data_IF_180329208093
#
_entry.id   IF_180329208093
#
_cell.length_a   1.000
_cell.length_b   1.000
_cell.length_c   1.000
_cell.angle_alpha   90.00
_cell.angle_beta   90.00
_cell.angle_gamma   90.00
#
_symmetry.space_group_name_H-M   'P 1'
#
loop_
_entity.id
_entity.type
_entity.pdbx_description
1 polymer ?
#
# COMPACT_ATOMS: atom_id res chain seq x y z
N UNK A 1 -30.23 -23.63 26.41
CA UNK A 1 -30.25 -22.51 25.59
C UNK A 1 -29.46 -22.39 24.70
N UNK A 2 -30.52 -21.54 23.59
CA UNK A 2 -29.82 -21.60 22.40
C UNK A 2 -28.91 -20.27 22.80
N UNK A 3 -27.74 -20.28 21.78
CA UNK A 3 -26.40 -19.22 21.73
C UNK A 3 -26.62 -18.77 20.26
N UNK A 4 -26.36 -17.66 20.35
CA UNK A 4 -26.72 -16.91 18.49
C UNK A 4 -25.08 -15.85 18.59
N UNK A 5 -24.32 -16.24 17.86
CA UNK A 5 -22.99 -15.79 17.36
C UNK A 5 -23.22 -14.30 16.82
N UNK A 6 -22.86 -13.43 17.55
CA UNK A 6 -23.00 -12.02 16.87
C UNK A 6 -21.70 -11.12 16.51
N UNK A 7 -21.74 -10.59 15.14
CA UNK A 7 -20.53 -9.95 14.69
C UNK A 7 -20.97 -8.34 14.64
N UNK A 8 -20.44 -7.41 14.97
CA UNK A 8 -20.13 -5.70 14.48
C UNK A 8 -20.01 -5.55 13.33
N UNK A 9 -21.16 -4.90 12.12
CA UNK A 9 -21.44 -4.68 11.07
C UNK A 9 -20.47 -3.08 11.02
N UNK A 10 -19.42 -3.26 9.67
CA UNK A 10 -18.64 -2.25 9.53
C UNK A 10 -18.56 -1.97 8.19
N UNK A 11 -18.13 -0.56 8.05
CA UNK A 11 -17.99 -0.12 6.64
C UNK A 11 -16.82 0.76 6.64
N UNK A 12 -16.31 0.22 5.59
CA UNK A 12 -14.85 0.96 5.54
C UNK A 12 -14.46 0.43 3.83
N UNK A 13 -13.75 1.84 2.85
CA UNK A 13 -13.46 2.12 2.01
C UNK A 13 -11.96 2.75 1.79
N UNK A 14 -11.40 2.42 0.93
CA UNK A 14 -10.07 3.00 0.62
C UNK A 14 -10.49 3.40 -0.54
N UNK A 15 -9.96 4.47 -1.08
CA UNK A 15 -9.60 5.29 -2.57
C UNK A 15 -8.47 5.35 -2.94
N UNK A 16 -7.84 5.60 -4.00
CA UNK A 16 -6.51 6.28 -4.52
C UNK A 16 -6.66 7.71 -4.58
N UNK A 17 -5.86 8.60 -4.33
CA UNK A 17 -5.80 9.90 -3.90
C UNK A 17 -5.38 10.51 -5.57
N UNK A 18 -6.01 11.91 -5.44
CA UNK A 18 -5.59 12.49 -6.84
C UNK A 18 -4.56 12.80 -7.00
N UNK A 19 -4.14 13.09 -5.72
CA UNK A 19 -2.36 13.91 -5.84
C UNK A 19 -1.22 12.88 -5.77
N UNK A 20 -1.67 11.54 -6.35
CA UNK A 20 -1.00 10.51 -6.98
C UNK A 20 0.30 10.66 -7.92
N UNK A 21 0.96 10.17 -7.85
CA UNK A 21 2.16 10.88 -9.22
C UNK A 21 1.42 9.79 -10.47
N UNK A 22 0.81 9.90 -11.48
CA UNK A 22 0.48 9.04 -12.57
C UNK A 22 1.27 8.31 -13.65
N UNK A 23 2.24 9.42 -13.97
CA UNK A 23 3.07 8.92 -14.91
C UNK A 23 4.08 9.44 -14.97
N UNK A 24 5.74 9.35 -15.01
CA UNK A 24 7.47 9.82 -15.00
C UNK A 24 7.27 9.62 -16.45
N UNK A 25 7.85 10.86 -17.11
CA UNK A 25 8.47 11.20 -18.24
C UNK A 25 10.20 11.47 -17.75
N UNK A 26 10.73 10.10 -18.98
CA UNK A 26 12.29 9.75 -19.32
C UNK A 26 12.55 9.40 -20.61
N UNK A 27 14.43 9.89 -20.79
CA UNK A 27 15.00 9.90 -21.82
C UNK A 27 15.63 8.65 -21.67
N UNK A 28 15.44 8.23 -22.99
CA UNK A 28 16.72 6.76 -23.32
C UNK A 28 18.48 7.13 -22.70
N UNK A 29 18.45 8.15 -22.83
CA UNK A 29 19.86 8.58 -22.65
C UNK A 29 20.28 9.15 -21.01
N UNK A 30 19.46 9.35 -20.07
CA UNK A 30 19.67 9.43 -18.47
C UNK A 30 19.06 8.20 -17.65
N UNK A 31 19.38 8.25 -16.64
CA UNK A 31 19.04 7.21 -15.78
C UNK A 31 18.61 7.93 -14.46
N UNK A 32 17.25 8.72 -14.58
CA UNK A 32 16.82 9.87 -13.84
C UNK A 32 16.37 9.11 -12.49
N UNK A 33 17.01 9.51 -11.31
CA UNK A 33 15.71 9.24 -9.89
C UNK A 33 14.38 10.51 -10.01
N UNK A 34 13.49 10.21 -10.20
CA UNK A 34 12.23 11.36 -9.76
C UNK A 34 11.70 10.27 -8.31
N UNK A 35 11.20 11.56 -7.97
CA UNK A 35 10.14 11.33 -6.63
C UNK A 35 9.09 10.93 -7.35
N UNK A 36 8.34 9.58 -6.64
CA UNK A 36 7.18 9.77 -6.60
C UNK A 36 6.29 9.18 -5.30
N UNK A 37 5.00 9.49 -5.43
CA UNK A 37 4.27 10.02 -4.32
C UNK A 37 3.03 9.30 -4.68
N UNK A 38 2.26 8.14 -3.56
CA UNK A 38 0.95 7.64 -4.11
C UNK A 38 0.37 7.84 -2.68
N UNK A 39 -1.08 7.95 -2.90
CA UNK A 39 -1.56 8.91 -1.91
C UNK A 39 -3.57 7.85 -1.68
N UNK A 40 -3.54 7.65 -0.68
CA UNK A 40 -4.88 6.81 -0.11
C UNK A 40 -5.87 7.38 0.51
N UNK A 41 -7.03 7.53 0.75
CA UNK A 41 -7.72 7.87 1.35
C UNK A 41 -8.71 6.57 1.74
N UNK A 42 -8.39 6.62 3.01
CA UNK A 42 -9.59 5.74 4.14
C UNK A 42 -10.17 6.29 4.77
N UNK A 43 -11.79 5.64 4.71
CA UNK A 43 -13.22 6.10 5.28
C UNK A 43 -13.78 5.46 5.90
N UNK A 44 -14.39 5.55 7.02
CA UNK A 44 -15.11 4.96 7.98
C UNK A 44 -16.96 5.01 7.58
N UNK A 45 -17.44 4.94 6.91
CA UNK A 45 -18.77 5.16 6.69
C UNK A 45 -19.61 4.21 7.58
N UNK A 46 -19.56 3.62 8.22
CA UNK A 46 -19.81 3.16 9.51
C UNK A 46 -20.69 3.49 10.52
N UNK A 47 -21.10 3.20 11.58
CA UNK A 47 -21.59 3.49 13.11
C UNK A 47 -21.03 3.50 14.54
N UNK A 48 -19.38 2.92 14.04
CA UNK A 48 -18.72 2.58 14.90
C UNK A 48 -17.23 2.84 14.74
N UNK A 49 -16.38 3.64 15.59
CA UNK A 49 -15.14 3.68 15.37
C UNK A 49 -14.45 2.12 15.86
N UNK A 50 -13.14 2.30 14.97
CA UNK A 50 -12.71 0.70 15.44
C UNK A 50 -11.02 0.87 15.34
N UNK A 51 -10.47 -0.22 15.83
CA UNK A 51 -8.87 0.03 15.20
C UNK A 51 -8.67 -0.81 13.96
N UNK A 52 -7.98 -0.73 13.69
CA UNK A 52 -7.57 -0.86 11.87
C UNK A 52 -6.42 -1.00 11.59
N UNK A 53 -5.75 -2.22 10.66
CA UNK A 53 -4.40 -2.52 10.48
C UNK A 53 -4.34 -1.60 9.24
N UNK A 54 -3.61 -0.83 8.44
CA UNK A 54 -3.23 -0.60 6.84
C UNK A 54 -2.39 -0.78 6.97
N UNK A 55 -2.08 -1.90 5.76
CA UNK A 55 -1.06 -2.83 4.89
C UNK A 55 -0.43 -2.38 3.39
N UNK A 56 0.42 -1.56 3.11
CA UNK A 56 0.74 -0.86 2.32
C UNK A 56 2.10 -2.23 1.33
N UNK A 57 1.67 -2.67 0.06
CA UNK A 57 2.80 -3.46 -0.41
C UNK A 57 3.31 -2.67 -1.65
N UNK A 58 4.35 -2.21 -1.61
CA UNK A 58 5.28 -1.39 -2.36
C UNK A 58 6.50 -2.30 -2.95
N UNK A 59 6.21 -2.22 -4.27
CA UNK A 59 7.84 -2.67 -5.19
C UNK A 59 8.74 -2.17 -4.81
N UNK A 60 9.39 -2.20 -4.44
CA UNK A 60 11.34 -2.06 -4.43
C UNK A 60 12.09 -1.86 -4.85
N UNK A 61 12.05 -3.80 -5.43
CA UNK A 61 13.38 -4.14 -6.28
C UNK A 61 13.21 -4.89 -7.28
N UNK A 62 13.72 -5.43 -8.66
CA UNK A 62 13.33 -6.05 -9.40
C UNK A 62 14.79 -7.14 -9.45
N UNK A 63 15.25 -7.83 -9.54
CA UNK A 63 16.48 -8.64 -9.33
C UNK A 63 17.19 -7.65 -8.60
N UNK A 64 18.64 -7.05 -9.42
CA UNK A 64 19.31 -6.40 -8.41
C UNK A 64 19.20 -4.71 -8.51
N UNK A 65 17.96 -4.60 -8.94
CA UNK A 65 17.86 -2.99 -9.55
C UNK A 65 16.83 -2.68 -8.95
N UNK A 66 17.25 -0.91 -8.04
CA UNK A 66 16.22 -0.34 -7.14
C UNK A 66 14.76 0.06 -8.09
N UNK A 67 13.64 -0.18 -7.72
CA UNK A 67 12.25 0.07 -7.85
C UNK A 67 11.70 1.54 -7.61
N UNK A 68 11.80 1.39 -6.65
CA UNK A 68 11.62 2.17 -5.40
C UNK A 68 12.17 2.12 -3.94
N UNK A 69 13.00 3.55 -4.10
CA UNK A 69 13.99 3.52 -3.05
C UNK A 69 13.45 3.79 -1.76
N UNK A 70 13.75 3.05 -0.53
CA UNK A 70 12.98 3.20 0.64
C UNK A 70 11.38 4.25 0.18
N UNK A 71 10.42 3.85 -0.23
CA UNK A 71 9.11 4.69 0.37
C UNK A 71 8.92 4.54 1.84
N UNK A 72 8.77 5.43 2.02
CA UNK A 72 8.14 6.02 3.65
C UNK A 72 6.39 6.45 3.70
N UNK A 73 5.70 6.11 4.62
CA UNK A 73 4.66 6.52 4.96
C UNK A 73 4.08 7.58 6.17
N UNK A 74 3.48 8.27 5.33
CA UNK A 74 3.04 9.56 5.89
C UNK A 74 1.57 9.25 6.07
N UNK A 75 0.88 10.00 7.52
CA UNK A 75 -0.47 9.74 7.67
C UNK A 75 -1.13 11.44 7.79
N UNK A 76 -2.06 11.84 7.93
CA UNK A 76 -2.77 13.42 7.95
C UNK A 76 -2.57 13.59 9.10
N UNK A 77 -2.01 14.67 9.75
CA UNK A 77 -1.86 15.54 11.34
C UNK A 77 -2.96 14.57 12.35
N UNK A 78 -2.50 14.27 13.20
CA UNK A 78 -3.12 13.69 14.64
C UNK A 78 -3.59 12.49 14.54
N UNK A 79 -3.31 11.25 13.74
CA UNK A 79 -3.52 10.14 13.38
C UNK A 79 -2.16 9.38 14.51
N UNK A 80 -3.04 9.04 15.26
CA UNK A 80 -2.08 8.29 15.99
C UNK A 80 -1.74 6.65 15.02
N UNK A 81 -0.87 6.58 14.59
CA UNK A 81 -0.28 5.24 13.87
C UNK A 81 1.35 4.21 15.01
N UNK A 82 1.56 3.02 14.53
CA UNK A 82 2.40 2.14 14.64
C UNK A 82 2.68 1.54 13.38
N UNK A 83 3.91 1.94 12.47
CA UNK A 83 4.31 0.96 11.65
C UNK A 83 5.32 0.31 11.59
N UNK A 84 5.02 -1.13 11.04
CA UNK A 84 6.14 -2.12 10.85
C UNK A 84 6.27 -2.16 9.61
N UNK A 85 7.72 -2.31 9.25
CA UNK A 85 8.45 -2.49 7.72
C UNK A 85 9.09 -4.00 7.79
N UNK A 86 8.69 -4.42 6.82
CA UNK A 86 9.28 -5.38 6.57
C UNK A 86 9.76 -5.60 5.13
N UNK A 87 10.58 -6.49 4.69
CA UNK A 87 10.83 -6.64 2.88
C UNK A 87 10.31 -8.11 2.83
N UNK A 88 9.85 -8.46 1.61
CA UNK A 88 8.93 -9.40 0.73
C UNK A 88 9.73 -10.24 -0.14
N UNK A 89 9.93 -11.30 -0.28
CA UNK A 89 10.77 -11.60 -1.70
C UNK A 89 9.47 -12.30 -2.37
N UNK A 90 9.73 -11.69 -3.85
CA UNK A 90 8.87 -12.08 -4.76
C UNK A 90 8.14 -14.26 -4.93
N UNK A 91 6.96 -14.11 -4.77
CA UNK A 91 6.50 -15.89 -4.61
C UNK A 91 7.03 -16.58 -6.71
N UNK A 92 6.90 -15.84 -7.45
CA UNK A 92 7.24 -16.04 -8.84
C UNK A 92 8.80 -15.58 -9.17
N UNK A 93 9.98 -16.43 -9.51
CA UNK A 93 11.38 -16.29 -9.70
C UNK A 93 11.37 -15.78 -11.75
N UNK A 94 10.34 -16.43 -12.04
CA UNK A 94 10.33 -15.74 -13.94
C UNK A 94 9.40 -14.49 -14.07
N UNK A 95 10.34 -13.72 -13.88
CA UNK A 95 9.52 -11.90 -13.56
C UNK A 95 9.71 -11.62 -15.62
N UNK A 96 10.37 -12.42 -15.97
CA UNK A 96 10.64 -11.91 -17.49
C UNK A 96 9.03 -12.40 -18.23
N UNK A 97 8.80 -13.74 -18.40
CA UNK A 97 7.53 -14.14 -18.69
C UNK A 97 6.15 -13.27 -18.18
N UNK A 98 6.03 -12.64 -16.86
CA UNK A 98 4.79 -11.84 -16.46
C UNK A 98 5.05 -10.11 -16.78
N UNK A 99 6.20 -9.70 -17.04
CA UNK A 99 6.15 -8.63 -17.95
C UNK A 99 5.61 -8.59 -19.10
N UNK A 100 6.28 -9.52 -20.36
CA UNK A 100 5.77 -9.52 -20.99
C UNK A 100 4.25 -9.98 -21.64
N UNK A 101 3.42 -10.03 -20.59
CA UNK A 101 2.17 -10.38 -20.38
C UNK A 101 1.56 -9.10 -19.99
N UNK A 102 1.62 -8.83 -18.91
CA UNK A 102 1.26 -7.30 -18.33
C UNK A 102 1.53 -6.23 -18.29
N UNK A 103 3.05 -6.03 -18.54
CA UNK A 103 3.87 -4.66 -18.31
C UNK A 103 3.25 -4.19 -16.98
N UNK A 104 3.14 -5.10 -15.73
CA UNK A 104 2.45 -4.07 -14.45
C UNK A 104 4.27 -4.94 -13.64
N UNK A 105 4.51 -3.84 -13.08
CA UNK A 105 5.59 -4.41 -11.84
C UNK A 105 4.62 -4.55 -10.33
N UNK A 106 4.12 -5.66 -9.88
CA UNK A 106 3.60 -5.70 -8.88
C UNK A 106 4.43 -6.98 -7.64
N UNK A 107 4.16 -6.91 -6.79
CA UNK A 107 4.73 -8.36 -5.30
C UNK A 107 4.51 -9.16 -6.06
N UNK A 108 4.04 -10.10 -6.89
CA UNK A 108 4.04 -10.82 -7.33
C UNK A 108 5.88 -11.46 -8.20
N UNK A 109 6.09 -11.20 -8.72
CA UNK A 109 7.40 -10.83 -8.84
C UNK A 109 8.50 -9.63 -8.75
N UNK A 110 8.41 -8.79 -7.91
CA UNK A 110 9.57 -8.01 -7.30
C UNK A 110 9.33 -8.47 -6.22
N UNK A 111 10.80 -7.62 -5.52
CA UNK A 111 10.87 -7.88 -4.00
C UNK A 111 10.02 -6.57 -3.38
N UNK A 112 9.11 -6.49 -2.25
CA UNK A 112 8.17 -5.79 -2.00
C UNK A 112 8.29 -5.24 -0.27
N UNK A 113 8.41 -4.35 -0.02
CA UNK A 113 8.58 -3.57 1.38
C UNK A 113 6.75 -3.35 1.77
N UNK A 114 6.53 -4.50 2.51
CA UNK A 114 5.17 -4.25 3.70
C UNK A 114 5.77 -3.46 4.44
N UNK A 115 4.87 -2.66 4.65
CA UNK A 115 4.29 -1.61 5.86
C UNK A 115 3.12 -1.91 6.31
N UNK A 116 3.19 -2.35 7.35
CA UNK A 116 1.94 -2.52 8.22
C UNK A 116 1.70 -1.14 9.14
N UNK A 117 0.76 -0.57 9.45
CA UNK A 117 0.68 0.42 9.94
C UNK A 117 -0.68 -0.09 11.42
N UNK A 118 -0.71 -0.32 12.62
CA UNK A 118 -1.84 -0.09 13.43
C UNK A 118 -1.99 1.72 13.73
N UNK A 119 -3.75 1.24 13.89
CA UNK A 119 -4.71 2.98 13.31
C UNK A 119 -5.21 2.25 14.91
N UNK A 120 -5.10 2.38 16.18
CA UNK A 120 -6.21 1.90 17.27
C UNK A 120 -7.48 2.69 17.41
N UNK A 121 -7.87 3.83 16.93
CA UNK A 121 -8.68 4.41 16.57
C UNK A 121 -9.25 5.20 15.79
N UNK A 122 -10.20 4.37 14.60
CA UNK A 122 -10.42 4.79 13.14
C UNK A 122 -11.95 5.07 13.36
N UNK A 123 -12.21 7.09 13.20
CA UNK A 123 -13.11 7.50 13.67
C UNK A 123 -13.88 7.52 12.49
N UNK A 124 -15.50 7.25 12.45
CA UNK A 124 -16.51 7.37 11.65
C UNK A 124 -16.34 8.77 10.88
N UNK A 125 -16.54 8.75 9.63
CA UNK A 125 -16.80 9.83 9.07
C UNK A 125 -17.98 10.51 9.05
N UNK A 126 -18.32 11.10 9.76
CA UNK A 126 -19.73 12.64 9.67
C UNK A 126 -20.30 12.73 8.70
#
# INVERSE_FOLDING_TARGET
QLELPVKYAVYLIVTSGEASTTYLNFTTSEKTIQTMKHQYKFTNLGKRSLPISVVFWVPVRLNNEIVWDRPQVTFSPNLSSACNTEERSPPHSDFLAELEKTHVLNCSIAVCQRIACDIPYFNIQE
#
